data_IF_904649147063
#
_entry.id   IF_904649147063
#
_cell.length_a   1.000
_cell.length_b   1.000
_cell.length_c   1.000
_cell.angle_alpha   90.00
_cell.angle_beta   90.00
_cell.angle_gamma   90.00
#
_symmetry.space_group_name_H-M   'P 1'
#
loop_
_entity.id
_entity.type
_entity.pdbx_description
1 polymer ?
#
# COMPACT_ATOMS: atom_id res chain seq x y z
N UNK A 1 -34.75 -8.71 4.41
CA UNK A 1 -34.30 -8.10 5.78
C UNK A 1 -32.49 -7.77 4.97
N UNK A 2 -31.84 -6.65 5.34
CA UNK A 2 -30.61 -6.59 4.59
C UNK A 2 -29.56 -7.26 5.63
N UNK A 3 -28.67 -8.14 5.75
CA UNK A 3 -27.78 -8.72 6.38
C UNK A 3 -26.86 -7.71 6.71
N UNK A 4 -26.49 -7.92 8.06
CA UNK A 4 -26.24 -7.17 8.98
C UNK A 4 -24.47 -7.82 9.09
N UNK A 5 -23.73 -6.92 8.62
CA UNK A 5 -21.85 -6.70 8.34
C UNK A 5 -20.84 -6.22 9.41
N UNK A 6 -20.28 -6.89 10.06
CA UNK A 6 -19.34 -6.62 11.17
C UNK A 6 -17.92 -6.77 10.58
N UNK A 7 -17.24 -5.47 10.56
CA UNK A 7 -16.17 -5.21 9.80
C UNK A 7 -14.91 -4.83 11.12
N UNK A 8 -13.60 -5.91 11.64
CA UNK A 8 -13.27 -5.50 12.98
C UNK A 8 -11.66 -4.62 11.93
N UNK A 9 -11.56 -3.38 12.23
CA UNK A 9 -10.84 -2.72 11.89
C UNK A 9 -10.62 -1.71 10.93
N UNK A 10 -10.00 -0.28 10.56
CA UNK A 10 -10.80 0.56 9.95
C UNK A 10 -9.34 1.06 9.31
N UNK A 11 -8.51 0.23 8.80
CA UNK A 11 -7.49 0.16 7.37
C UNK A 11 -8.33 0.17 6.11
N UNK A 12 -7.15 0.82 5.45
CA UNK A 12 -7.57 0.92 3.77
C UNK A 12 -8.54 0.05 3.40
N UNK A 13 -8.31 -1.10 3.71
CA UNK A 13 -9.43 -2.43 2.84
C UNK A 13 -10.23 -2.62 3.60
N UNK A 14 -10.32 -2.54 5.07
CA UNK A 14 -11.55 -2.76 5.40
C UNK A 14 -12.88 -1.76 5.12
N UNK A 15 -11.96 0.12 4.77
CA UNK A 15 -12.97 1.19 4.83
C UNK A 15 -13.40 0.88 3.38
N UNK A 16 -12.46 0.44 2.55
CA UNK A 16 -13.12 0.25 1.09
C UNK A 16 -13.93 -0.49 0.97
N UNK A 17 -13.38 -1.88 1.47
CA UNK A 17 -14.40 -2.67 1.64
C UNK A 17 -15.96 -2.28 2.17
N UNK A 18 -15.93 -1.90 2.80
CA UNK A 18 -17.46 -1.08 3.54
C UNK A 18 -18.03 -0.34 2.81
N UNK A 19 -17.16 0.48 1.93
CA UNK A 19 -18.12 1.43 0.89
C UNK A 19 -18.92 0.38 -0.09
N UNK A 20 -18.37 -0.85 -0.34
CA UNK A 20 -18.55 -1.35 -1.62
C UNK A 20 -20.10 -2.18 -1.28
N UNK A 21 -20.05 -3.21 0.42
CA UNK A 21 -20.89 -3.48 1.04
C UNK A 21 -22.27 -2.69 1.20
N UNK A 22 -21.36 -1.54 1.55
CA UNK A 22 -22.83 -0.60 1.73
C UNK A 22 -23.78 -0.27 0.53
N UNK A 23 -22.67 0.19 -0.28
CA UNK A 23 -23.38 0.11 -1.81
C UNK A 23 -24.34 -0.75 -2.05
N UNK A 24 -23.74 -2.21 -2.23
CA UNK A 24 -24.66 -3.28 -2.16
C UNK A 24 -25.91 -3.55 -1.20
N UNK A 25 -26.20 -2.99 -0.59
CA UNK A 25 -27.23 -2.95 0.11
C UNK A 25 -27.49 -3.78 1.69
N UNK A 26 -26.30 -3.56 2.16
CA UNK A 26 -25.67 -4.29 3.63
C UNK A 26 -26.02 -3.11 4.68
N UNK A 27 -26.06 -4.25 5.72
CA UNK A 27 -25.60 -3.06 7.39
C UNK A 27 -24.56 -3.04 7.76
N UNK A 28 -23.60 -2.07 7.40
CA UNK A 28 -22.29 -2.17 7.98
C UNK A 28 -22.04 -1.67 9.12
N UNK A 29 -21.88 -2.40 9.84
CA UNK A 29 -20.77 -1.83 11.11
C UNK A 29 -19.16 -1.74 11.08
N UNK A 30 -18.45 -1.31 11.08
CA UNK A 30 -16.75 -1.19 11.47
C UNK A 30 -16.69 -0.99 12.71
N UNK A 31 -15.95 -2.09 13.46
CA UNK A 31 -15.33 -1.76 15.11
C UNK A 31 -13.43 -2.02 14.59
N UNK A 32 -13.69 -0.70 15.39
CA UNK A 32 -11.88 -0.17 15.25
C UNK A 32 -11.47 -0.16 16.97
N UNK A 33 -10.01 -0.68 16.89
CA UNK A 33 -9.50 -0.59 18.36
C UNK A 33 -9.02 0.51 18.86
N UNK A 34 -8.45 1.19 17.52
CA UNK A 34 -7.80 2.87 18.20
C UNK A 34 -8.78 3.80 18.64
N UNK A 35 -8.18 4.66 18.79
CA UNK A 35 -9.28 6.24 18.98
C UNK A 35 -9.44 6.39 17.60
N UNK A 36 -8.47 6.39 16.70
CA UNK A 36 -8.49 7.02 15.63
C UNK A 36 -8.61 5.84 14.31
N UNK A 37 -9.00 6.02 13.44
CA UNK A 37 -9.15 5.12 11.81
C UNK A 37 -8.17 5.45 11.18
N UNK A 38 -7.71 4.49 10.22
CA UNK A 38 -6.44 4.61 9.31
C UNK A 38 -5.82 3.51 8.98
N UNK A 39 -5.73 2.22 10.87
CA UNK A 39 -5.09 0.96 10.85
C UNK A 39 -3.14 1.97 10.36
N UNK A 40 -2.39 1.56 9.85
CA UNK A 40 -1.17 1.80 9.70
C UNK A 40 -1.28 3.52 9.11
N UNK A 41 -2.01 4.05 8.67
CA UNK A 41 -1.82 5.38 8.43
C UNK A 41 -2.50 6.44 9.02
N UNK A 42 -2.61 6.10 9.97
CA UNK A 42 -2.71 7.36 11.13
C UNK A 42 -2.51 8.55 11.41
N UNK A 43 -2.05 9.58 11.76
CA UNK A 43 -1.81 10.84 12.76
C UNK A 43 -1.74 11.46 14.10
N UNK A 44 -0.67 11.37 14.28
CA UNK A 44 0.20 11.94 15.46
C UNK A 44 0.14 13.14 15.23
N UNK A 45 -1.03 13.61 16.48
CA UNK A 45 -0.72 15.21 16.68
C UNK A 45 -0.38 14.85 18.21
N UNK A 46 0.78 15.88 18.47
CA UNK A 46 1.79 16.20 19.87
C UNK A 46 2.54 17.68 19.67
N UNK A 47 2.30 17.75 20.86
CA UNK A 47 3.47 19.30 21.48
C UNK A 47 2.90 20.34 19.96
N UNK A 48 1.96 20.46 19.18
CA UNK A 48 1.48 21.63 18.46
C UNK A 48 2.21 21.00 17.17
N UNK A 49 2.96 19.65 16.84
CA UNK A 49 3.33 19.02 16.06
C UNK A 49 1.77 17.98 15.13
N UNK A 50 1.94 17.86 14.01
CA UNK A 50 1.42 16.84 13.18
C UNK A 50 1.81 16.25 12.69
N UNK A 51 1.85 14.62 12.45
CA UNK A 51 2.80 13.25 11.75
C UNK A 51 1.96 12.53 11.51
N UNK A 52 2.05 12.42 10.12
CA UNK A 52 1.52 10.97 9.47
C UNK A 52 2.63 9.47 10.07
N UNK A 53 1.51 8.84 10.39
CA UNK A 53 2.79 7.81 10.99
C UNK A 53 2.16 6.51 10.00
N UNK A 54 3.08 6.28 9.49
CA UNK A 54 3.54 5.30 8.41
C UNK A 54 3.57 5.70 6.95
N UNK A 55 2.61 5.43 5.91
CA UNK A 55 2.87 5.48 4.59
C UNK A 55 3.06 7.49 4.02
N UNK A 56 3.96 7.53 3.30
CA UNK A 56 4.52 8.80 3.09
C UNK A 56 4.34 9.19 1.62
N UNK A 57 4.56 8.31 0.72
CA UNK A 57 4.76 7.80 -0.47
C UNK A 57 2.73 7.90 -1.00
N UNK A 58 2.35 8.70 -2.19
CA UNK A 58 1.58 8.46 -2.75
C UNK A 58 1.71 8.17 -3.83
N UNK A 59 1.57 7.32 -4.56
CA UNK A 59 1.55 6.51 -5.82
C UNK A 59 0.28 6.07 -6.32
N UNK A 60 0.66 5.80 -7.35
CA UNK A 60 -1.00 4.80 -8.04
C UNK A 60 -2.52 5.92 -8.13
N UNK A 61 -2.28 7.10 -7.84
CA UNK A 61 -3.36 8.35 -8.01
C UNK A 61 -4.57 7.56 -8.66
N UNK A 62 -4.97 7.08 -9.59
CA UNK A 62 -5.40 6.38 -10.72
C UNK A 62 -6.25 5.20 -10.16
N UNK A 63 -5.67 4.38 -8.70
CA UNK A 63 -5.93 2.97 -7.82
C UNK A 63 -7.49 4.34 -7.25
N UNK A 64 -7.04 5.21 -6.63
CA UNK A 64 -7.75 6.24 -5.91
C UNK A 64 -9.07 6.61 -6.13
N UNK A 65 -8.60 7.28 -7.73
CA UNK A 65 -9.84 7.92 -8.86
C UNK A 65 -10.85 6.78 -9.41
N UNK A 66 -10.08 5.28 -9.23
CA UNK A 66 -10.97 4.53 -9.70
C UNK A 66 -11.92 4.00 -8.38
N UNK A 67 -11.22 4.48 -7.41
CA UNK A 67 -12.13 3.48 -5.98
C UNK A 67 -13.13 4.65 -6.10
N UNK A 68 -13.03 6.42 -5.63
CA UNK A 68 -14.07 7.34 -5.59
C UNK A 68 -15.18 7.33 -6.74
N UNK A 69 -14.24 7.18 -8.12
CA UNK A 69 -15.14 7.06 -9.31
C UNK A 69 -16.50 6.00 -9.35
N UNK A 70 -16.19 5.19 -8.70
CA UNK A 70 -17.16 3.53 -8.59
C UNK A 70 -18.70 4.57 -7.41
N UNK A 71 -18.30 5.33 -6.71
CA UNK A 71 -19.13 5.57 -5.95
C UNK A 71 -19.72 7.23 -6.94
N UNK A 72 -19.15 7.42 -7.87
CA UNK A 72 -20.13 8.83 -8.50
C UNK A 72 -19.16 10.09 -7.95
N UNK A 73 -18.21 9.61 -7.42
CA UNK A 73 -17.25 10.69 -6.57
C UNK A 73 -15.63 10.84 -7.74
N UNK A 74 -15.18 12.20 -7.09
CA UNK A 74 -13.72 12.53 -7.55
C UNK A 74 -13.08 12.35 -6.32
N UNK A 75 -11.74 12.21 -6.33
CA UNK A 75 -10.82 12.32 -5.05
C UNK A 75 -10.57 14.18 -5.22
N UNK A 76 -11.01 14.74 -6.06
CA UNK A 76 -10.86 16.31 -5.49
C UNK A 76 -12.00 16.77 -5.10
N UNK A 77 -13.42 16.34 -4.61
CA UNK A 77 -13.96 16.28 -3.56
C UNK A 77 -13.99 16.21 -2.34
N UNK A 78 -13.07 15.52 -2.22
CA UNK A 78 -12.37 15.65 -0.74
C UNK A 78 -11.29 15.95 -0.37
N UNK A 79 -10.16 15.69 -1.14
CA UNK A 79 -8.67 16.32 -0.94
C UNK A 79 -8.09 16.66 -2.03
N UNK A 80 -6.94 17.91 -2.09
CA UNK A 80 -6.27 18.10 -3.20
C UNK A 80 -4.71 17.48 -2.93
N UNK A 81 -4.42 16.63 -4.49
CA UNK A 81 -3.04 16.37 -4.42
C UNK A 81 -2.39 17.19 -5.45
N UNK A 82 -1.34 17.09 -4.84
CA UNK A 82 0.05 18.03 -5.85
C UNK A 82 0.68 16.82 -5.83
N UNK A 83 1.64 17.27 -7.14
CA UNK A 83 2.96 16.29 -8.04
C UNK A 83 3.83 16.69 -6.86
N UNK A 84 4.80 16.13 -6.52
CA UNK A 84 5.99 16.16 -5.89
C UNK A 84 6.79 16.49 -6.74
N UNK A 85 7.72 17.65 -6.96
CA UNK A 85 8.82 18.09 -7.79
C UNK A 85 9.71 18.67 -7.12
N UNK A 86 11.35 18.22 -6.55
CA UNK A 86 11.39 16.57 -6.27
C UNK A 86 10.77 15.51 -6.08
N UNK A 87 10.00 14.76 -6.93
CA UNK A 87 9.26 13.50 -6.36
C UNK A 87 10.10 12.68 -4.88
N UNK A 88 11.25 12.92 -5.09
CA UNK A 88 12.42 12.59 -4.04
C UNK A 88 13.84 12.80 -4.24
N UNK A 89 14.57 13.06 -3.18
CA UNK A 89 16.44 13.08 -3.08
C UNK A 89 16.91 11.83 -2.61
N UNK A 90 17.88 11.29 -3.36
CA UNK A 90 18.51 9.85 -3.06
C UNK A 90 19.82 10.05 -2.80
N UNK A 91 20.39 10.02 -1.51
CA UNK A 91 21.82 10.35 -0.97
C UNK A 91 22.42 8.51 -0.75
N UNK A 92 24.11 8.81 -1.30
CA UNK A 92 24.72 7.55 -1.52
C UNK A 92 25.81 8.05 -0.38
N UNK A 93 26.29 8.96 0.01
CA UNK A 93 27.02 9.41 0.65
C UNK A 93 27.20 10.94 0.86
N UNK A 94 27.98 11.55 1.56
CA UNK A 94 28.06 13.31 1.87
C UNK A 94 28.22 13.76 0.56
N UNK A 95 27.47 14.87 0.49
CA UNK A 95 27.78 15.73 -1.16
C UNK A 95 27.54 14.67 -2.55
N UNK A 96 26.86 13.44 -2.30
CA UNK A 96 26.67 12.34 -3.19
C UNK A 96 25.19 12.07 -3.53
N UNK A 97 24.28 12.84 -4.09
CA UNK A 97 22.96 12.56 -4.20
C UNK A 97 22.36 12.58 -5.62
N UNK A 98 21.37 11.81 -5.76
CA UNK A 98 20.66 11.75 -7.17
C UNK A 98 19.20 12.75 -7.13
N UNK A 99 18.63 13.66 -7.59
CA UNK A 99 17.15 14.37 -7.79
C UNK A 99 16.63 13.56 -8.65
N UNK A 100 15.42 12.81 -8.01
CA UNK A 100 14.49 12.07 -9.01
C UNK A 100 13.29 13.31 -9.24
N UNK A 101 13.17 14.02 -10.60
CA UNK A 101 12.04 14.25 -11.07
C UNK A 101 10.75 13.81 -10.95
N UNK A 102 9.74 14.77 -11.51
CA UNK A 102 8.63 14.34 -11.17
C UNK A 102 7.55 13.71 -13.00
N UNK A 103 8.85 13.65 -13.76
CA UNK A 103 8.43 12.88 -15.14
C UNK A 103 9.14 12.31 -15.56
N UNK A 104 9.13 11.49 -16.54
CA UNK A 104 10.09 10.64 -16.89
C UNK A 104 11.07 10.95 -18.02
N UNK A 105 10.64 11.86 -18.41
CA UNK A 105 11.86 12.83 -19.70
C UNK A 105 12.98 12.94 -18.88
N UNK A 106 12.97 14.06 -18.25
CA UNK A 106 13.57 14.52 -16.70
C UNK A 106 14.86 13.62 -15.93
N UNK A 107 14.24 12.76 -15.49
CA UNK A 107 14.66 11.30 -15.01
C UNK A 107 15.50 10.81 -16.14
N UNK A 108 15.33 10.40 -17.40
CA UNK A 108 15.97 9.37 -18.47
C UNK A 108 17.10 10.51 -18.40
N UNK A 109 16.84 12.49 -18.40
CA UNK A 109 18.37 12.96 -18.65
C UNK A 109 18.98 13.11 -17.70
N UNK A 110 19.21 12.65 -16.26
CA UNK A 110 18.91 12.44 -15.08
C UNK A 110 20.21 11.60 -15.41
N UNK A 111 19.49 10.18 -16.06
CA UNK A 111 20.22 9.04 -15.72
C UNK A 111 21.08 9.19 -16.82
N UNK A 112 21.16 9.38 -18.31
CA UNK A 112 22.19 9.83 -19.21
C UNK A 112 23.06 10.19 -19.17
N UNK A 113 23.04 11.59 -18.32
CA UNK A 113 24.23 12.20 -17.46
C UNK A 113 25.16 11.20 -16.43
N UNK A 114 24.48 10.56 -16.02
CA UNK A 114 25.53 9.21 -14.84
C UNK A 114 26.35 8.23 -15.94
N UNK A 115 24.89 7.72 -16.67
CA UNK A 115 25.79 6.61 -17.39
C UNK A 115 25.35 6.85 -19.03
N UNK A 116 26.51 7.59 -20.16
CA UNK A 116 26.02 7.87 -21.27
C UNK A 116 25.09 6.44 -21.94
N UNK A 117 23.87 6.50 -22.79
CA UNK A 117 23.20 5.59 -23.40
C UNK A 117 21.96 4.98 -22.70
N UNK A 118 22.06 5.60 -20.98
CA UNK A 118 20.82 4.92 -20.28
C UNK A 118 19.66 5.41 -20.62
N UNK A 119 19.47 6.60 -21.08
CA UNK A 119 17.70 7.42 -21.39
C UNK A 119 17.16 6.26 -22.10
N UNK A 120 17.78 5.66 -23.02
CA UNK A 120 17.14 4.63 -24.17
C UNK A 120 16.81 2.83 -23.51
N UNK A 121 17.84 3.01 -22.28
CA UNK A 121 17.47 1.34 -21.86
C UNK A 121 16.26 1.77 -20.91
N UNK A 122 15.95 2.82 -20.10
CA UNK A 122 15.11 3.40 -18.72
C UNK A 122 14.29 3.17 -19.70
N UNK A 123 14.13 4.10 -21.18
CA UNK A 123 12.73 4.36 -22.03
C UNK A 123 12.01 2.54 -21.86
N UNK A 124 12.76 1.46 -22.17
CA UNK A 124 12.68 0.48 -22.73
C UNK A 124 12.16 -0.33 -21.87
N UNK A 125 12.89 -0.47 -20.25
CA UNK A 125 12.59 -0.69 -19.09
C UNK A 125 10.72 -0.30 -18.62
N UNK A 126 10.77 1.13 -18.90
CA UNK A 126 9.71 1.58 -18.40
C UNK A 126 8.14 0.55 -19.36
N UNK A 127 8.56 0.99 -20.56
CA UNK A 127 7.08 0.41 -21.39
C UNK A 127 7.19 -1.06 -21.04
N UNK A 128 8.04 -1.88 -20.62
CA UNK A 128 7.52 -2.97 -19.80
C UNK A 128 7.08 -3.00 -18.63
N UNK A 129 7.43 -2.09 -18.02
CA UNK A 129 6.93 -1.89 -16.51
C UNK A 129 5.52 -1.32 -16.78
N UNK A 130 5.32 -0.56 -17.59
CA UNK A 130 3.46 0.18 -17.86
C UNK A 130 3.06 -1.43 -18.40
N UNK A 131 3.40 -1.61 -19.49
CA UNK A 131 2.40 -3.50 -19.62
C UNK A 131 2.12 -4.05 -18.53
N UNK A 132 3.24 -4.28 -17.22
CA UNK A 132 3.08 -4.99 -16.60
C UNK A 132 2.18 -4.45 -15.17
N UNK A 133 1.88 -2.95 -15.31
CA UNK A 133 1.05 -2.36 -14.79
C UNK A 133 -0.57 -2.33 -15.06
N UNK A 134 -0.57 -2.53 -16.51
CA UNK A 134 -2.21 -2.59 -17.40
C UNK A 134 -2.49 -3.99 -16.37
N UNK A 135 -1.52 -4.92 -16.87
CA UNK A 135 -2.19 -6.60 -16.41
C UNK A 135 -2.09 -6.89 -14.86
N UNK A 136 -1.46 -5.89 -13.90
CA UNK A 136 -1.28 -6.21 -12.57
C UNK A 136 -2.61 -5.55 -12.14
N UNK A 137 -2.52 -3.87 -12.23
CA UNK A 137 -3.35 -3.10 -11.63
C UNK A 137 -4.73 -2.98 -12.00
N UNK A 138 -5.24 -3.42 -13.46
CA UNK A 138 -6.20 -3.39 -14.28
C UNK A 138 -7.04 -4.15 -14.25
N UNK A 139 -6.21 -5.80 -14.14
CA UNK A 139 -6.91 -7.15 -14.24
C UNK A 139 -6.42 -7.91 -12.94
N UNK A 140 -5.33 -7.79 -13.09
CA UNK A 140 -5.20 -9.30 -11.65
C UNK A 140 -5.70 -8.70 -10.61
N UNK A 141 -5.59 -7.74 -9.75
CA UNK A 141 -5.99 -6.75 -8.85
C UNK A 141 -7.28 -6.91 -8.23
N UNK A 142 -8.14 -7.46 -9.37
CA UNK A 142 -10.18 -7.54 -8.84
C UNK A 142 -10.20 -9.33 -9.24
N UNK A 143 -9.20 -9.77 -9.33
CA UNK A 143 -9.26 -11.40 -9.09
C UNK A 143 -9.55 -11.92 -7.72
N UNK A 144 -10.47 -13.02 -7.25
CA UNK A 144 -10.52 -13.45 -6.09
C UNK A 144 -9.13 -13.89 -5.17
N UNK A 145 -8.51 -14.86 -6.52
CA UNK A 145 -7.11 -14.83 -5.55
C UNK A 145 -6.97 -16.85 -5.52
N UNK A 146 -8.33 -17.19 -5.68
CA UNK A 146 -8.62 -18.55 -5.31
C UNK A 146 -7.73 -19.52 -5.81
N UNK A 147 -7.44 -19.26 -6.99
CA UNK A 147 -6.86 -20.39 -7.80
C UNK A 147 -5.37 -19.55 -8.23
N UNK A 148 -4.26 -20.20 -8.50
CA UNK A 148 -3.27 -19.84 -9.09
C UNK A 148 -3.49 -19.72 -10.71
N UNK A 149 -4.43 -20.41 -10.97
CA UNK A 149 -4.67 -20.31 -12.40
C UNK A 149 -5.44 -18.79 -12.98
N UNK A 150 -5.88 -18.17 -11.99
CA UNK A 150 -6.50 -16.67 -12.02
C UNK A 150 -5.07 -15.81 -12.32
N UNK A 151 -4.02 -16.13 -11.90
CA UNK A 151 -2.81 -15.57 -12.90
C UNK A 151 -2.37 -16.18 -13.71
N UNK A 152 -2.83 -17.18 -14.55
CA UNK A 152 -2.23 -17.63 -15.52
C UNK A 152 -3.45 -17.01 -17.07
N UNK A 153 -3.11 -15.88 -17.59
CA UNK A 153 -4.08 -15.78 -18.70
C UNK A 153 -3.07 -15.29 -19.95
N UNK A 154 -3.62 -15.09 -21.27
CA UNK A 154 -2.75 -15.10 -22.32
C UNK A 154 -1.29 -14.67 -22.34
N UNK A 155 -1.98 -13.21 -21.48
CA UNK A 155 -1.17 -11.78 -21.84
C UNK A 155 0.11 -12.16 -20.56
N UNK A 156 0.08 -12.97 -19.19
CA UNK A 156 1.03 -13.35 -18.18
C UNK A 156 1.59 -14.57 -18.72
N UNK A 157 0.98 -15.12 -19.73
CA UNK A 157 1.54 -16.66 -20.29
C UNK A 157 2.94 -16.00 -21.13
N UNK A 158 2.48 -15.28 -22.07
CA UNK A 158 4.20 -14.10 -22.59
C UNK A 158 4.93 -13.52 -22.12
N UNK A 159 4.59 -13.66 -20.47
CA UNK A 159 5.66 -13.03 -19.27
C UNK A 159 6.15 -14.13 -18.16
N UNK A 160 5.93 -15.61 -18.58
CA UNK A 160 5.81 -16.25 -17.11
C UNK A 160 7.61 -16.30 -17.10
N UNK A 161 8.49 -15.63 -17.97
CA UNK A 161 10.03 -15.13 -17.65
C UNK A 161 9.99 -14.37 -16.41
N UNK A 162 9.16 -13.27 -16.04
CA UNK A 162 9.00 -12.39 -15.08
C UNK A 162 8.85 -12.95 -13.99
N UNK A 163 8.36 -13.78 -13.77
CA UNK A 163 7.98 -14.64 -12.14
C UNK A 163 8.98 -15.27 -12.02
N UNK A 164 10.02 -16.08 -12.93
CA UNK A 164 11.35 -16.85 -12.62
C UNK A 164 12.11 -15.76 -11.99
N UNK A 165 12.54 -15.06 -13.13
CA UNK A 165 13.50 -13.68 -12.81
C UNK A 165 13.33 -13.13 -11.38
N UNK A 166 13.81 -12.33 -11.45
CA UNK A 166 14.11 -11.36 -10.54
C UNK A 166 14.14 -9.55 -10.53
N UNK A 167 13.81 -8.82 -9.85
CA UNK A 167 14.20 -7.35 -10.02
C UNK A 167 15.53 -7.37 -10.45
N UNK A 168 16.28 -7.58 -8.84
CA UNK A 168 18.09 -7.01 -9.61
C UNK A 168 18.82 -7.48 -11.01
N UNK A 169 17.50 -9.01 -11.22
CA UNK A 169 18.76 -9.18 -12.58
C UNK A 169 18.26 -8.84 -13.27
N UNK A 170 16.57 -8.34 -13.37
CA UNK A 170 15.96 -7.84 -14.88
C UNK A 170 16.44 -6.15 -14.83
N UNK A 171 16.96 -5.14 -13.90
CA UNK A 171 17.64 -3.95 -13.62
C UNK A 171 19.18 -3.99 -14.26
N UNK A 172 19.91 -5.01 -13.92
CA UNK A 172 21.24 -5.33 -14.11
C UNK A 172 21.78 -5.41 -16.51
N UNK A 173 20.52 -5.81 -16.59
CA UNK A 173 20.42 -5.81 -17.88
C UNK A 173 20.40 -4.55 -18.80
N UNK A 174 19.32 -3.57 -18.15
CA UNK A 174 19.26 -2.13 -18.55
C UNK A 174 20.43 -1.13 -18.55
N UNK A 175 20.42 -1.13 -17.00
CA UNK A 175 21.71 -0.39 -16.48
C UNK A 175 22.82 -0.82 -15.57
N UNK A 176 24.02 -0.49 -16.10
CA UNK A 176 25.29 -0.64 -15.29
C UNK A 176 25.47 0.26 -13.97
N UNK A 177 25.28 0.99 -13.63
CA UNK A 177 25.78 2.29 -12.63
C UNK A 177 24.81 1.84 -11.47
N UNK A 178 25.57 1.62 -10.57
CA UNK A 178 25.27 1.02 -9.14
C UNK A 178 24.05 1.57 -8.33
N UNK A 179 24.78 3.13 -8.77
CA UNK A 179 23.05 4.01 -7.66
C UNK A 179 21.88 4.08 -9.05
N UNK A 180 22.14 4.08 -9.92
CA UNK A 180 20.94 4.08 -10.58
C UNK A 180 20.12 2.55 -10.59
N UNK A 181 21.07 1.42 -10.30
CA UNK A 181 20.19 0.18 -10.24
C UNK A 181 19.58 0.41 -9.01
N UNK A 182 19.86 0.64 -7.77
CA UNK A 182 19.66 1.13 -6.42
C UNK A 182 18.48 2.16 -6.75
N UNK A 183 18.28 2.85 -7.52
CA UNK A 183 16.58 3.19 -7.65
C UNK A 183 15.93 2.65 -8.03
N UNK A 184 16.44 2.03 -9.71
CA UNK A 184 15.11 0.84 -10.11
C UNK A 184 14.95 -0.27 -8.73
N UNK A 185 15.76 -0.37 -7.89
CA UNK A 185 15.22 -1.88 -7.14
C UNK A 185 14.40 -1.07 -6.13
N UNK A 186 14.45 0.53 -6.04
CA UNK A 186 13.77 0.89 -4.78
C UNK A 186 12.30 0.53 -4.40
N UNK A 187 11.83 0.39 -5.43
CA UNK A 187 10.09 0.69 -5.28
C UNK A 187 9.52 -0.78 -4.42
N UNK A 188 10.37 -1.88 -5.18
CA UNK A 188 9.83 -2.95 -4.27
C UNK A 188 10.40 -3.37 -2.97
N UNK A 189 11.38 -2.82 -2.34
CA UNK A 189 11.12 -2.68 -0.93
C UNK A 189 10.26 -2.12 -0.08
N UNK A 190 9.23 -1.32 -0.67
CA UNK A 190 7.67 -1.23 -0.43
C UNK A 190 6.71 -2.90 -0.05
N UNK A 191 7.20 -3.63 -0.49
CA UNK A 191 6.46 -4.97 -1.30
C UNK A 191 7.00 -5.90 0.10
N UNK A 192 8.42 -5.22 1.53
CA UNK A 192 8.62 -6.39 2.62
C UNK A 192 10.00 -6.77 1.93
N UNK A 193 9.99 -7.34 0.36
CA UNK A 193 11.06 -8.49 0.13
C UNK A 193 12.44 -7.53 -0.94
N UNK A 194 13.38 -7.98 -0.77
CA UNK A 194 14.75 -8.26 -1.35
C UNK A 194 14.48 -8.20 -2.92
N UNK A 195 15.03 -7.42 -3.56
CA UNK A 195 15.06 -7.12 -4.93
C UNK A 195 15.48 -8.70 -5.69
N UNK A 196 16.33 -8.87 -4.97
CA UNK A 196 16.50 -10.53 -5.22
C UNK A 196 15.85 -11.76 -5.29
N UNK A 197 14.91 -11.71 -3.96
CA UNK A 197 13.40 -12.43 -4.39
C UNK A 197 12.39 -11.95 -4.65
N UNK A 198 12.38 -10.84 -5.10
CA UNK A 198 10.94 -10.12 -5.93
C UNK A 198 11.09 -10.72 -7.63
N UNK A 199 9.76 -11.12 -7.64
CA UNK A 199 10.01 -11.43 -9.37
C UNK A 199 10.11 -10.38 -10.37
N UNK A 200 10.74 -10.38 -11.65
CA UNK A 200 11.09 -9.27 -12.37
C UNK A 200 9.52 -8.46 -12.94
N UNK A 201 8.23 -9.05 -12.65
CA UNK A 201 7.25 -8.67 -13.07
C UNK A 201 6.99 -7.85 -12.14
N UNK A 202 7.13 -7.37 -10.68
CA UNK A 202 6.65 -6.31 -10.00
C UNK A 202 7.63 -5.03 -10.58
N UNK A 203 8.21 -5.08 -11.36
CA UNK A 203 8.58 -4.00 -12.53
C UNK A 203 7.57 -2.56 -12.47
N UNK A 204 6.49 -3.37 -12.47
CA UNK A 204 4.99 -2.40 -12.55
C UNK A 204 5.48 -1.32 -11.88
N UNK A 205 6.02 -1.81 -10.40
CA UNK A 205 6.04 -0.42 -8.96
C UNK A 205 7.12 0.53 -9.49
N UNK A 206 7.80 0.57 -10.30
CA UNK A 206 8.45 1.57 -11.38
C UNK A 206 8.12 2.03 -12.29
N UNK A 207 6.69 1.76 -12.77
CA UNK A 207 5.99 2.78 -13.77
C UNK A 207 5.07 3.48 -12.63
N UNK A 208 4.43 2.74 -11.59
CA UNK A 208 4.10 4.00 -10.50
C UNK A 208 4.99 5.01 -10.00
N UNK A 209 6.32 4.57 -9.74
CA UNK A 209 6.98 5.52 -9.46
C UNK A 209 7.20 6.39 -10.43
N UNK A 210 7.93 6.15 -11.15
CA UNK A 210 8.83 7.31 -12.43
C UNK A 210 7.92 7.83 -13.23
N UNK A 211 6.98 6.98 -13.68
CA UNK A 211 5.97 7.16 -14.60
C UNK A 211 4.62 8.21 -14.30
N UNK A 212 3.87 7.30 -13.10
CA UNK A 212 2.65 8.59 -12.35
C UNK A 212 3.03 9.50 -11.80
N UNK A 213 4.43 9.12 -10.65
CA UNK A 213 5.06 10.18 -10.31
C UNK A 213 4.53 9.78 -9.00
N UNK A 214 5.14 10.64 -7.63
CA UNK A 214 4.97 10.74 -6.33
C UNK A 214 4.24 12.10 -6.42
N UNK A 215 3.37 11.73 -5.08
CA UNK A 215 2.20 13.04 -5.12
C UNK A 215 2.12 13.00 -3.57
N UNK A 216 1.54 14.27 -3.15
CA UNK A 216 0.77 14.67 -1.65
C UNK A 216 -0.26 14.96 -1.43
N UNK A 217 -1.26 14.46 -0.66
CA UNK A 217 -2.52 14.89 0.01
C UNK A 217 -1.92 16.24 0.19
N UNK A 218 -2.75 17.29 0.55
CA UNK A 218 -2.88 18.61 1.23
C UNK A 218 -3.45 18.34 2.23
N UNK A 219 -2.91 18.84 3.74
CA UNK A 219 -3.26 17.99 4.68
C UNK A 219 -2.67 17.45 5.39
N UNK A 220 -1.63 16.21 4.61
CA UNK A 220 -1.20 14.78 4.65
C UNK A 220 -2.02 13.52 4.76
N UNK A 221 -0.93 12.40 4.63
CA UNK A 221 -1.43 11.20 4.02
C UNK A 221 -2.80 10.82 4.45
N UNK A 222 -3.47 10.89 5.99
CA UNK A 222 -4.39 11.00 6.40
C UNK A 222 -5.64 11.54 5.92
N UNK A 223 -5.19 12.66 5.44
CA UNK A 223 -6.47 13.43 4.81
C UNK A 223 -7.06 12.27 3.94
N UNK A 224 -6.26 11.49 3.10
CA UNK A 224 -7.20 10.00 2.48
C UNK A 224 -7.70 9.41 3.43
N UNK A 225 -7.38 9.09 4.64
CA UNK A 225 -8.76 8.53 5.01
C UNK A 225 -9.31 8.85 5.61
N UNK A 226 -9.84 10.35 5.92
CA UNK A 226 -10.67 11.03 6.19
C UNK A 226 -11.49 11.31 5.25
N UNK A 227 -10.92 11.28 3.97
CA UNK A 227 -12.25 10.77 2.84
C UNK A 227 -12.57 9.89 2.48
N UNK A 228 -11.88 8.51 2.82
CA UNK A 228 -12.52 7.03 2.87
C UNK A 228 -13.77 7.09 4.04
N UNK A 229 -13.52 7.60 5.21
CA UNK A 229 -14.30 7.34 6.54
C UNK A 229 -15.56 8.40 5.40
N UNK A 230 -15.39 9.42 5.34
CA UNK A 230 -16.64 10.93 4.73
C UNK A 230 -17.72 9.92 3.59
N UNK A 231 -16.68 8.90 3.20
CA UNK A 231 -17.75 8.38 1.62
C UNK A 231 -18.43 7.17 2.39
N UNK A 232 -17.70 6.53 3.72
CA UNK A 232 -18.07 5.28 3.97
C UNK A 232 -19.34 5.60 5.02
N UNK A 233 -19.55 6.98 5.33
CA UNK A 233 -20.45 7.65 6.10
C UNK A 233 -21.35 7.76 5.44
N UNK A 234 -21.32 8.79 4.38
CA UNK A 234 -22.28 8.95 3.49
C UNK A 234 -23.19 7.93 2.84
N UNK A 235 -22.33 6.40 2.92
CA UNK A 235 -23.27 5.58 2.23
C UNK A 235 -23.59 4.88 3.61
N UNK A 236 -23.93 5.05 4.80
CA UNK A 236 -24.48 4.74 6.36
C UNK A 236 -23.75 3.66 6.83
N UNK A 237 -22.51 3.61 6.34
CA UNK A 237 -21.87 2.41 7.03
C UNK A 237 -21.52 3.48 8.56
N UNK A 238 -21.35 2.45 9.86
CA UNK A 238 -21.03 2.72 11.07
C UNK A 238 -19.86 2.31 11.86
N UNK A 239 -19.18 3.64 12.01
CA UNK A 239 -17.79 3.28 12.38
C UNK A 239 -17.77 3.54 14.12
N UNK A 240 -17.21 2.48 14.84
CA UNK A 240 -17.55 2.66 15.97
C UNK A 240 -15.86 2.48 16.87
N UNK A 241 -14.98 3.49 17.18
CA UNK A 241 -13.60 3.54 17.30
C UNK A 241 -13.82 2.88 18.56
N UNK A 242 -12.25 2.77 19.65
CA UNK A 242 -12.23 2.07 20.89
C UNK A 242 -12.97 0.87 20.76
N UNK A 243 -13.22 0.02 20.27
CA UNK A 243 -13.69 -1.31 20.54
C UNK A 243 -12.95 -2.29 19.93
N UNK A 244 -12.11 -2.81 20.59
CA UNK A 244 -11.28 -3.93 19.97
C UNK A 244 -11.91 -5.03 20.08
N UNK A 245 -11.99 -5.66 18.63
CA UNK A 245 -13.12 -7.41 18.57
C UNK A 245 -11.71 -8.43 19.86
N UNK A 246 -12.52 -8.89 20.64
CA UNK A 246 -11.70 -9.80 21.72
C UNK A 246 -11.96 -11.34 20.95
N UNK A 247 -13.07 -11.65 20.45
CA UNK A 247 -13.16 -12.65 20.00
C UNK A 247 -14.14 -12.92 19.47
N UNK A 248 -13.55 -14.21 18.43
CA UNK A 248 -15.06 -13.96 17.07
C UNK A 248 -16.21 -15.24 17.92
N UNK A 249 -17.30 -15.35 17.69
CA UNK A 249 -18.06 -16.42 18.18
C UNK A 249 -18.76 -17.21 17.31
N UNK A 250 -18.97 -18.49 17.12
CA UNK A 250 -19.53 -19.73 16.53
C UNK A 250 -20.24 -20.66 16.54
N UNK A 251 -21.35 -20.59 16.26
CA UNK A 251 -22.15 -21.55 16.34
C UNK A 251 -22.44 -22.21 15.19
N UNK A 252 -22.51 -23.38 15.54
CA UNK A 252 -22.48 -24.86 14.19
C UNK A 252 -21.69 -24.29 12.75
N UNK A 253 -21.03 -24.11 12.85
CA UNK A 253 -19.77 -23.56 12.08
C UNK A 253 -20.33 -21.90 11.10
N UNK A 254 -20.90 -21.14 12.23
CA UNK A 254 -21.59 -19.73 11.52
C UNK A 254 -21.24 -18.93 12.96
N UNK A 255 -20.67 -17.67 12.35
CA UNK A 255 -20.36 -16.29 12.86
C UNK A 255 -21.63 -16.30 13.38
N UNK A 256 -21.90 -15.85 14.47
CA UNK A 256 -22.88 -15.05 15.09
C UNK A 256 -22.83 -13.81 15.68
N UNK A 257 -21.93 -13.66 16.41
CA UNK A 257 -21.21 -12.21 17.05
C UNK A 257 -19.86 -11.86 17.02
N UNK A 258 -19.03 -10.87 17.25
CA UNK A 258 -17.87 -10.70 18.04
C UNK A 258 -18.06 -9.76 19.25
N UNK A 259 -17.15 -10.28 20.09
CA UNK A 259 -17.33 -9.92 21.66
C UNK A 259 -16.40 -8.52 21.76
N UNK A 260 -16.50 -7.50 22.23
CA UNK A 260 -15.98 -6.45 22.34
C UNK A 260 -15.95 -5.90 24.05
N UNK A 261 -15.18 -5.03 24.51
CA UNK A 261 -15.28 -4.79 26.50
C UNK A 261 -16.39 -4.10 26.30
N UNK A 262 -17.35 -3.42 25.24
CA UNK A 262 -18.74 -3.18 25.57
C UNK A 262 -20.18 -3.94 25.12
N UNK A 263 -19.52 -4.85 24.97
CA UNK A 263 -20.07 -6.32 24.97
C UNK A 263 -20.39 -7.01 23.55
N UNK A 264 -21.32 -8.04 22.98
CA UNK A 264 -21.47 -8.64 22.00
C UNK A 264 -22.06 -8.16 20.83
N UNK A 265 -21.55 -7.67 19.87
CA UNK A 265 -21.95 -7.50 18.44
C UNK A 265 -22.55 -8.46 17.45
N UNK A 266 -23.60 -8.81 17.25
CA UNK A 266 -24.22 -9.81 16.32
C UNK A 266 -24.13 -9.64 15.18
N UNK A 267 -23.72 -10.43 14.41
CA UNK A 267 -23.50 -9.91 12.47
C UNK A 267 -24.09 -11.74 11.46
N UNK A 268 -24.55 -11.50 10.83
CA UNK A 268 -24.60 -12.42 9.78
C UNK A 268 -23.23 -12.84 8.97
N UNK A 269 -22.47 -11.78 8.55
CA UNK A 269 -21.36 -11.76 8.05
C UNK A 269 -20.09 -10.99 8.89
N UNK A 270 -18.99 -11.31 9.01
CA UNK A 270 -17.97 -11.18 9.22
C UNK A 270 -16.94 -11.01 8.35
N UNK A 271 -16.29 -9.94 8.89
CA UNK A 271 -15.29 -9.44 7.45
C UNK A 271 -14.02 -9.13 8.35
N UNK A 272 -12.53 -9.30 8.28
CA UNK A 272 -11.55 -8.98 8.81
C UNK A 272 -10.40 -8.15 8.19
N UNK A 273 -10.84 -6.42 8.59
CA UNK A 273 -9.82 -6.07 7.60
C UNK A 273 -8.13 -6.03 8.73
N UNK A 274 -8.23 -6.42 9.72
CA UNK A 274 -6.89 -6.95 10.78
C UNK A 274 -6.19 -7.77 10.13
N UNK A 275 -4.12 -7.68 10.66
CA UNK A 275 -3.97 -9.06 10.10
C UNK A 275 -4.41 -10.63 10.15
N UNK A 276 -3.64 -11.19 9.36
CA UNK A 276 -4.73 -12.70 9.19
C UNK A 276 -4.20 -13.25 10.29
N UNK A 277 -3.22 -13.53 10.36
CA UNK A 277 -2.45 -13.93 11.97
C UNK A 277 -3.20 -13.75 13.16
N UNK A 278 -3.53 -12.51 13.57
CA UNK A 278 -4.14 -11.31 14.48
C UNK A 278 -5.89 -12.26 14.12
N UNK A 279 -6.32 -12.13 13.23
CA UNK A 279 -7.56 -12.46 13.00
C UNK A 279 -8.23 -13.83 13.35
N UNK A 280 -6.53 -14.78 12.73
CA UNK A 280 -6.79 -16.72 13.25
C UNK A 280 -7.17 -16.41 14.79
N UNK A 281 -6.50 -15.72 15.64
CA UNK A 281 -6.39 -16.02 17.06
C UNK A 281 -7.72 -15.46 17.76
N UNK A 282 -8.56 -14.89 16.98
CA UNK A 282 -9.83 -14.18 17.16
C UNK A 282 -10.84 -15.52 17.12
N UNK A 283 -10.21 -16.34 16.25
CA UNK A 283 -11.69 -17.56 16.34
C UNK A 283 -11.18 -18.63 17.48
N UNK A 284 -11.72 -19.50 17.69
CA UNK A 284 -11.99 -21.26 18.46
C UNK A 284 -10.32 -21.35 17.65
N UNK A 285 -9.52 -22.08 18.45
CA UNK A 285 -9.10 -23.26 17.48
C UNK A 285 -9.62 -23.87 16.72
N UNK A 286 -10.79 -24.57 17.62
CA UNK A 286 -11.08 -25.71 16.10
C UNK A 286 -11.96 -24.80 14.99
N UNK A 287 -11.76 -23.79 14.42
CA UNK A 287 -12.28 -23.00 13.58
C UNK A 287 -11.20 -22.63 12.95
N UNK A 288 -9.90 -22.28 13.19
CA UNK A 288 -8.63 -22.13 12.82
C UNK A 288 -8.23 -22.22 11.32
N UNK A 289 -7.69 -21.87 10.56
CA UNK A 289 -6.75 -22.49 9.56
C UNK A 289 -6.20 -23.13 9.27
N UNK A 290 -4.64 -22.52 10.44
CA UNK A 290 -3.69 -22.87 10.32
C UNK A 290 -3.04 -22.93 11.87
N UNK A 291 -2.39 -23.48 12.52
CA UNK A 291 -1.97 -23.98 12.87
C UNK A 291 -1.06 -23.38 14.15
N UNK A 292 -0.53 -22.78 15.61
CA UNK A 292 0.36 -22.44 15.98
C UNK A 292 2.22 -22.72 15.49
N UNK A 293 1.90 -23.84 15.29
CA UNK A 293 3.23 -24.28 14.65
C UNK A 293 3.58 -23.70 13.00
N UNK A 294 2.37 -23.57 12.47
CA UNK A 294 2.26 -23.16 11.16
C UNK A 294 2.83 -21.39 11.07
N UNK A 295 2.39 -20.71 12.09
CA UNK A 295 2.45 -19.54 12.49
C UNK A 295 4.00 -19.24 12.58
N UNK A 296 4.88 -20.11 13.60
CA UNK A 296 6.04 -20.10 14.01
C UNK A 296 7.03 -20.44 13.29
N UNK A 297 6.71 -21.32 11.85
CA UNK A 297 7.46 -21.44 11.05
C UNK A 297 7.47 -20.40 9.46
N UNK A 298 6.66 -19.48 9.70
CA UNK A 298 6.69 -18.11 8.63
C UNK A 298 7.17 -16.93 9.07
N UNK A 299 7.68 -16.44 8.10
CA UNK A 299 8.29 -15.42 7.59
C UNK A 299 7.83 -13.98 7.67
N UNK A 300 7.13 -13.35 8.21
CA UNK A 300 6.78 -12.16 8.81
C UNK A 300 7.40 -11.22 7.88
N UNK A 301 6.86 -10.44 7.19
CA UNK A 301 7.30 -8.83 6.51
C UNK A 301 8.35 -7.85 8.07
N UNK A 302 9.17 -7.18 7.17
CA UNK A 302 10.29 -6.94 8.12
C UNK A 302 9.16 -5.63 8.92
N UNK A 303 10.00 -5.05 10.08
CA UNK A 303 9.59 -3.68 10.61
C UNK A 303 10.71 -2.71 10.77
N UNK A 304 9.80 -1.67 11.02
CA UNK A 304 10.60 -0.37 10.57
C UNK A 304 10.76 0.70 11.92
N UNK A 305 12.10 0.93 12.18
CA UNK A 305 11.81 1.85 13.84
C UNK A 305 11.90 3.53 13.37
N UNK A 306 10.41 3.95 13.34
CA UNK A 306 9.84 5.20 13.16
C UNK A 306 10.42 6.64 14.27
N UNK A 307 11.19 7.71 13.61
CA UNK A 307 11.21 8.72 14.83
C UNK A 307 10.93 10.04 13.92
N UNK A 308 10.07 10.36 15.24
CA UNK A 308 8.77 12.09 14.54
C UNK A 308 9.55 12.83 15.42
N UNK A 309 10.26 13.50 14.33
CA UNK A 309 11.31 14.72 15.05
C UNK A 309 10.58 16.30 14.54
N UNK A 310 10.58 16.98 15.97
CA UNK A 310 9.55 18.31 15.39
C UNK A 310 10.61 19.07 15.60
N UNK A 311 10.83 20.18 14.84
CA UNK A 311 11.74 21.15 15.09
C UNK A 311 10.90 22.61 15.82
N UNK A 312 11.88 23.55 16.16
CA UNK A 312 11.41 25.06 16.67
C UNK A 312 11.86 25.96 15.58
N UNK A 313 12.12 25.29 14.12
CA UNK A 313 12.83 26.15 13.26
C UNK A 313 12.96 25.52 11.97
N UNK A 314 11.94 26.19 10.75
CA UNK A 314 12.00 25.47 9.42
C UNK A 314 13.49 25.26 9.03
N UNK A 315 13.66 23.81 8.97
CA UNK A 315 15.25 23.54 8.11
C UNK A 315 14.65 23.43 6.55
N UNK A 316 15.93 24.20 6.25
CA UNK A 316 16.28 24.50 4.66
C UNK A 316 16.57 23.66 3.88
N UNK A 317 16.71 23.34 2.55
CA UNK A 317 17.23 22.36 2.04
C UNK A 317 16.51 21.38 1.82
N UNK A 318 15.67 21.05 2.68
CA UNK A 318 15.42 19.57 2.66
C UNK A 318 14.27 19.09 2.02
N UNK A 319 14.60 18.10 0.96
CA UNK A 319 13.16 17.73 0.27
C UNK A 319 12.38 17.09 0.47
N UNK A 320 10.70 16.56 0.34
CA UNK A 320 9.66 16.48 1.03
C UNK A 320 9.78 14.66 1.17
N UNK A 321 10.79 13.93 0.44
CA UNK A 321 11.09 12.66 0.67
C UNK A 321 12.66 12.72 0.22
N UNK A 322 13.31 12.21 1.40
CA UNK A 322 14.76 11.93 1.48
C UNK A 322 15.31 10.54 1.14
N UNK A 323 15.37 10.15 0.56
CA UNK A 323 16.31 8.63 0.91
C UNK A 323 17.64 8.54 0.84
N UNK A 324 18.30 7.63 1.88
CA UNK A 324 20.04 7.11 2.09
C UNK A 324 20.11 5.91 1.82
N UNK A 325 21.16 5.79 0.90
CA UNK A 325 21.06 4.71 0.10
C UNK A 325 22.66 4.26 0.13
N UNK A 326 22.95 3.92 2.07
CA UNK A 326 24.10 3.93 2.32
C UNK A 326 24.98 2.65 1.87
N UNK A 327 24.21 1.28 1.92
CA UNK A 327 24.40 -0.14 2.18
C UNK A 327 24.02 -0.80 1.09
N UNK A 328 23.99 -2.14 0.87
CA UNK A 328 23.28 -2.67 -0.11
C UNK A 328 22.34 -3.29 0.20
N UNK A 329 21.23 -3.46 -0.58
CA UNK A 329 20.16 -4.12 -0.35
C UNK A 329 19.81 -5.56 -0.23
N UNK A 330 21.50 -6.36 -0.41
CA UNK A 330 21.38 -7.62 -0.27
C UNK A 330 21.82 -8.06 1.10
N UNK A 331 22.15 -6.83 1.97
CA UNK A 331 22.70 -6.84 3.92
C UNK A 331 21.46 -7.00 4.62
#
# INVERSE_FOLDING_TARGET
MSNKIVIIGSGFSALSASCYLAKAGYQVTILEKNKQSGGRARQLKRDGFTFDIGPTFYWMPDVFEKFFSDFGKKVSDYYVLEKLNPAYEVYFGVNDSISIADNLEDIKDTFEKIEPGSAKKLQKFMDGAGSNYDIAIKDLVYKPGKSIFEIITIQTAFKLNQFIDNIKSQVARYIKNDKLRKILEFPVLFLGAKPEKTPAFYNFMNYADLQLGTWHPHGGMYAVVEAMIDLATELGVKIITESPVLKINIEKDQVISVTTPQGDTACDILLSGADYHHTERLLPKSSRQYSDSYWNKKTFAPSALLFYIGFDKEIKNVSHHTLFFDTDFSN
#
